data_IF_636978463847
#
_entry.id   IF_636978463847
#
_cell.length_a   1.000
_cell.length_b   1.000
_cell.length_c   1.000
_cell.angle_alpha   90.00
_cell.angle_beta   90.00
_cell.angle_gamma   90.00
#
_symmetry.space_group_name_H-M   'P 1'
#
loop_
_entity.id
_entity.type
_entity.pdbx_description
1 polymer ?
#
# COMPACT_ATOMS: atom_id res chain seq x y z
N UNK A 1 11.31 36.88 3.58
CA UNK A 1 10.08 36.49 4.16
C UNK A 1 10.46 34.67 4.19
N UNK A 2 9.97 34.21 5.49
CA UNK A 2 10.06 33.00 5.49
C UNK A 2 9.15 31.82 5.19
N UNK A 3 9.16 31.24 4.39
CA UNK A 3 8.37 30.01 4.26
C UNK A 3 8.92 28.96 4.01
N UNK A 4 7.80 28.02 4.81
CA UNK A 4 7.70 26.16 4.45
C UNK A 4 6.56 25.88 3.21
N UNK A 5 7.01 24.77 2.62
CA UNK A 5 6.21 23.99 1.55
C UNK A 5 6.53 22.68 1.96
N UNK A 6 6.56 21.59 2.79
CA UNK A 6 6.56 20.52 3.35
C UNK A 6 5.51 19.40 3.43
N UNK A 7 5.34 18.39 2.75
CA UNK A 7 3.95 17.00 2.59
C UNK A 7 4.61 16.05 3.32
N UNK A 8 4.17 15.37 4.37
CA UNK A 8 4.69 14.36 4.88
C UNK A 8 3.19 13.53 4.96
N UNK A 9 3.45 12.07 4.08
CA UNK A 9 2.51 11.35 3.89
C UNK A 9 2.93 9.73 4.12
N UNK A 10 2.10 8.92 4.95
CA UNK A 10 1.93 7.25 5.10
C UNK A 10 0.70 7.10 4.66
N UNK A 11 0.36 5.88 3.63
CA UNK A 11 -0.77 5.75 3.38
C UNK A 11 -0.25 4.33 2.52
N UNK A 12 -1.24 4.29 1.65
CA UNK A 12 -0.82 3.08 0.52
C UNK A 12 -1.54 3.27 -0.85
N UNK A 13 -0.35 2.43 -1.70
CA UNK A 13 -0.44 2.66 -3.18
C UNK A 13 -1.82 1.73 -3.48
N UNK A 14 -3.11 2.71 -4.17
CA UNK A 14 -3.98 2.36 -4.66
C UNK A 14 -3.70 1.79 -5.99
N UNK A 15 -2.59 1.95 -6.24
CA UNK A 15 -2.81 0.97 -8.11
C UNK A 15 -1.19 0.95 -7.94
N UNK A 16 -0.51 -0.15 -8.97
CA UNK A 16 0.87 -0.10 -9.43
C UNK A 16 1.87 1.07 -9.50
N UNK A 17 3.04 1.36 -9.47
CA UNK A 17 3.29 2.73 -9.95
C UNK A 17 3.65 2.43 -11.67
N UNK A 18 3.60 3.87 -12.19
CA UNK A 18 4.02 3.91 -13.33
C UNK A 18 5.02 4.46 -13.55
N UNK A 19 6.09 4.21 -14.49
CA UNK A 19 7.49 4.70 -14.40
C UNK A 19 7.49 4.90 -15.55
N UNK A 20 8.33 6.18 -15.97
CA UNK A 20 8.73 6.72 -17.38
C UNK A 20 9.98 7.34 -17.48
N UNK A 21 10.83 7.20 -18.21
CA UNK A 21 11.88 7.78 -18.25
C UNK A 21 11.54 9.01 -19.17
N UNK A 22 12.65 9.87 -18.47
CA UNK A 22 12.98 11.18 -19.81
C UNK A 22 13.84 10.92 -20.86
N UNK A 23 14.13 11.92 -22.15
CA UNK A 23 14.75 11.90 -22.75
C UNK A 23 16.36 11.97 -22.72
N UNK A 24 16.41 12.50 -21.42
CA UNK A 24 18.05 12.67 -20.45
C UNK A 24 17.81 10.92 -19.95
N UNK A 25 17.27 9.87 -19.93
CA UNK A 25 17.61 8.90 -19.42
C UNK A 25 16.97 8.97 -17.98
N UNK A 26 16.67 10.05 -17.07
CA UNK A 26 16.28 9.92 -15.80
C UNK A 26 14.42 9.06 -15.31
N UNK A 27 14.75 8.29 -14.87
CA UNK A 27 13.29 7.95 -14.35
C UNK A 27 12.47 8.50 -13.46
N UNK A 28 11.21 8.56 -13.90
CA UNK A 28 10.08 9.27 -13.13
C UNK A 28 8.95 8.53 -12.86
N UNK A 29 8.73 8.55 -11.81
CA UNK A 29 7.50 6.67 -10.99
C UNK A 29 6.46 8.20 -10.39
N UNK A 30 5.37 7.88 -10.90
CA UNK A 30 4.03 8.31 -10.57
C UNK A 30 3.47 7.45 -9.72
N UNK A 31 3.26 7.92 -8.25
CA UNK A 31 2.21 6.69 -7.18
C UNK A 31 0.91 7.93 -6.72
N UNK A 32 -0.22 7.40 -7.14
CA UNK A 32 -1.42 7.47 -6.19
C UNK A 32 -1.61 6.50 -4.88
N UNK A 33 -1.25 7.49 -3.73
CA UNK A 33 -1.32 7.06 -2.32
C UNK A 33 -2.35 7.41 -1.88
N UNK A 34 -3.25 6.52 -1.35
CA UNK A 34 -4.64 6.81 -0.16
C UNK A 34 -3.96 6.83 1.22
N UNK A 35 -4.38 7.95 1.86
CA UNK A 35 -4.81 8.32 3.25
C UNK A 35 -6.04 8.12 3.96
N UNK A 36 -6.41 7.12 4.83
CA UNK A 36 -7.48 7.12 4.92
C UNK A 36 -7.89 7.79 6.56
N UNK A 37 -8.87 8.51 7.03
CA UNK A 37 -9.06 8.71 7.83
C UNK A 37 -10.41 7.82 8.93
N UNK A 38 -10.26 7.48 10.15
CA UNK A 38 -11.62 7.13 10.75
C UNK A 38 -12.01 7.70 11.66
N UNK A 39 -13.07 8.74 11.81
CA UNK A 39 -13.89 9.07 13.01
C UNK A 39 -14.86 8.84 13.18
N UNK A 40 -15.53 9.26 14.77
CA UNK A 40 -16.91 8.94 14.56
C UNK A 40 -18.05 10.29 14.78
N UNK A 41 -18.72 10.41 14.23
CA UNK A 41 -19.67 11.74 13.67
C UNK A 41 -20.45 12.07 15.36
N UNK A 42 -21.39 12.87 15.39
CA UNK A 42 -22.10 13.33 16.89
C UNK A 42 -23.18 12.10 16.98
N UNK A 43 -23.09 11.26 16.34
CA UNK A 43 -24.41 10.35 16.33
C UNK A 43 -23.66 8.83 16.99
N UNK A 44 -22.62 8.81 17.22
CA UNK A 44 -21.19 7.69 17.40
C UNK A 44 -21.53 7.00 16.14
N UNK A 45 -21.73 7.31 14.77
CA UNK A 45 -21.71 6.30 13.87
C UNK A 45 -19.96 6.72 13.33
N UNK A 46 -19.34 5.56 13.05
CA UNK A 46 -18.18 5.38 12.41
C UNK A 46 -18.06 5.84 10.97
N UNK A 47 -17.39 6.85 10.70
CA UNK A 47 -17.38 7.68 9.20
C UNK A 47 -15.96 7.59 9.18
N UNK A 48 -15.58 7.10 7.23
CA UNK A 48 -14.51 6.66 6.92
C UNK A 48 -14.36 7.54 6.04
N UNK A 49 -13.40 8.12 5.63
CA UNK A 49 -12.67 9.51 4.06
C UNK A 49 -11.45 8.66 3.75
N UNK A 50 -11.24 8.52 2.56
CA UNK A 50 -10.07 8.59 1.89
C UNK A 50 -9.62 9.42 0.81
N UNK A 51 -8.64 10.07 1.26
CA UNK A 51 -7.77 10.90 0.53
C UNK A 51 -6.71 10.54 -0.61
N UNK A 52 -7.02 10.63 -2.05
CA UNK A 52 -6.28 10.38 -3.31
C UNK A 52 -4.76 11.36 -3.48
N UNK A 53 -3.66 10.98 -3.10
CA UNK A 53 -2.34 11.70 -2.99
C UNK A 53 -1.69 11.29 -4.55
N UNK A 54 -1.68 12.31 -5.57
CA UNK A 54 -0.85 12.09 -6.49
C UNK A 54 0.85 12.55 -5.99
N UNK A 55 1.72 11.53 -6.09
CA UNK A 55 3.31 11.45 -5.74
C UNK A 55 4.01 11.55 -7.05
N UNK A 56 5.01 12.28 -7.41
CA UNK A 56 5.68 11.98 -8.71
C UNK A 56 7.28 12.31 -7.87
N UNK A 57 7.87 11.27 -8.18
CA UNK A 57 9.29 10.56 -7.88
C UNK A 57 10.74 10.86 -8.64
N UNK A 58 11.40 11.29 -8.84
CA UNK A 58 12.66 11.40 -9.38
C UNK A 58 13.90 10.64 -9.33
N UNK A 59 14.64 10.41 -10.98
CA UNK A 59 15.91 9.55 -10.54
C UNK A 59 15.45 8.14 -9.65
N UNK A 60 16.64 7.96 -8.88
CA UNK A 60 17.02 6.83 -8.00
C UNK A 60 15.99 6.28 -7.25
N UNK A 61 14.61 7.28 -7.01
CA UNK A 61 13.94 7.00 -5.98
C UNK A 61 12.39 6.46 -6.49
N UNK A 62 12.46 6.90 -7.69
CA UNK A 62 11.23 6.82 -9.03
C UNK A 62 11.86 4.92 -9.31
N UNK A 63 13.08 5.03 -9.33
CA UNK A 63 13.70 3.55 -9.82
C UNK A 63 13.30 2.29 -9.10
N UNK A 64 13.64 2.78 -7.94
CA UNK A 64 12.81 1.97 -6.47
C UNK A 64 12.02 1.61 -6.06
N UNK A 65 10.95 3.09 -6.31
CA UNK A 65 9.61 2.73 -6.29
C UNK A 65 9.22 2.00 -7.25
N UNK A 66 9.61 2.17 -8.53
CA UNK A 66 8.86 1.37 -9.57
C UNK A 66 9.20 -0.35 -9.30
N UNK A 67 10.31 -0.29 -8.96
CA UNK A 67 10.93 -1.76 -8.92
C UNK A 67 10.06 -2.72 -7.47
N UNK A 68 10.27 -2.03 -6.35
CA UNK A 68 9.61 -2.81 -5.40
C UNK A 68 8.43 -2.41 -4.83
N UNK A 69 8.01 -1.24 -5.25
CA UNK A 69 6.09 -1.13 -4.66
C UNK A 69 5.21 -1.60 -5.31
N UNK A 70 4.04 -1.80 -5.07
CA UNK A 70 3.19 -2.17 -5.70
C UNK A 70 1.77 -1.95 -5.08
N UNK A 71 0.91 -2.01 -5.79
CA UNK A 71 -0.71 -1.80 -5.35
C UNK A 71 -0.97 -2.49 -3.65
N UNK A 72 -1.71 -1.28 -3.12
CA UNK A 72 -1.25 -2.14 -1.75
C UNK A 72 -0.60 -2.12 -0.72
N UNK A 73 0.86 -1.81 -1.10
CA UNK A 73 1.67 -1.56 -0.63
C UNK A 73 1.73 -0.03 0.55
N UNK A 74 2.37 -0.18 1.63
CA UNK A 74 2.40 0.85 2.32
C UNK A 74 4.10 1.76 2.07
N UNK A 75 3.64 2.97 2.25
CA UNK A 75 5.09 4.00 2.07
C UNK A 75 5.08 4.82 2.27
N UNK A 76 5.58 5.50 2.93
CA UNK A 76 6.71 7.05 3.42
C UNK A 76 6.91 7.75 2.34
N UNK A 77 6.09 9.13 2.43
CA UNK A 77 7.01 9.84 1.36
C UNK A 77 7.48 11.46 2.36
N UNK A 78 7.71 11.59 1.97
CA UNK A 78 8.31 13.21 2.70
C UNK A 78 8.51 14.00 1.08
N UNK A 79 8.20 15.33 1.26
CA UNK A 79 7.99 16.02 -0.28
C UNK A 79 7.64 17.90 -0.26
N UNK A 80 7.38 18.32 -1.55
CA UNK A 80 6.42 19.49 -1.48
C UNK A 80 5.57 19.69 -2.58
N UNK A 81 4.70 20.31 -2.01
CA UNK A 81 3.34 20.92 -3.28
C UNK A 81 3.93 21.18 -4.44
N UNK A 82 3.41 20.94 -5.22
CA UNK A 82 3.89 21.74 -7.01
C UNK A 82 2.49 21.80 -7.57
N UNK A 83 2.00 22.61 -7.96
CA UNK A 83 0.80 23.13 -8.81
C UNK A 83 1.79 23.39 -10.25
N UNK A 84 1.10 22.81 -11.20
CA UNK A 84 1.45 22.48 -13.09
C UNK A 84 0.49 23.16 -14.00
N UNK A 85 0.17 24.72 -14.57
CA UNK A 85 -0.95 24.71 -15.18
C UNK A 85 -0.16 23.97 -16.27
N UNK A 86 -1.54 23.19 -17.04
CA UNK A 86 -1.05 22.23 -18.13
C UNK A 86 -2.68 22.72 -19.26
N UNK A 87 -2.47 22.41 -20.63
CA UNK A 87 -3.31 22.89 -21.55
C UNK A 87 -4.20 21.35 -21.90
N UNK A 88 -5.69 21.22 -21.54
CA UNK A 88 -6.08 19.97 -22.02
C UNK A 88 -5.99 19.91 -23.63
N UNK A 89 -6.47 18.68 -23.99
CA UNK A 89 -7.01 18.70 -25.71
C UNK A 89 -8.19 19.71 -26.07
N UNK A 90 -8.54 19.95 -25.48
CA UNK A 90 -9.33 21.02 -25.64
C UNK A 90 -8.81 22.52 -25.70
N UNK A 91 -8.12 22.79 -25.31
CA UNK A 91 -7.36 24.28 -25.55
C UNK A 91 -7.46 24.88 -23.86
N UNK A 92 -8.51 24.44 -23.05
CA UNK A 92 -8.63 24.90 -21.85
C UNK A 92 -7.35 25.00 -20.83
N UNK A 93 -7.22 25.78 -19.93
CA UNK A 93 -6.30 25.64 -18.86
C UNK A 93 -6.50 25.23 -18.22
N UNK A 94 -5.94 24.33 -17.59
CA UNK A 94 -6.22 23.44 -15.88
C UNK A 94 -5.14 23.48 -15.39
N UNK A 95 -4.75 23.22 -13.90
CA UNK A 95 -4.35 23.36 -13.20
C UNK A 95 -4.21 21.92 -12.21
N UNK A 96 -3.07 21.04 -12.04
CA UNK A 96 -2.68 20.15 -11.23
C UNK A 96 -1.74 19.90 -10.34
N UNK A 97 -2.02 20.05 -8.79
CA UNK A 97 -1.76 19.78 -7.83
C UNK A 97 -0.92 18.37 -7.53
N UNK A 98 0.00 18.34 -7.72
CA UNK A 98 0.98 17.20 -7.24
C UNK A 98 1.78 16.85 -5.67
N UNK A 99 2.31 16.40 -5.23
CA UNK A 99 3.60 15.97 -4.49
C UNK A 99 5.09 15.53 -5.05
N UNK A 100 5.74 16.88 -4.96
CA UNK A 100 7.01 16.31 -5.50
C UNK A 100 7.68 15.58 -4.33
N UNK A 101 7.87 14.34 -4.59
CA UNK A 101 8.55 13.45 -3.16
C UNK A 101 9.95 13.66 -3.38
N UNK A 102 10.74 14.01 -2.27
CA UNK A 102 12.03 14.36 -1.98
C UNK A 102 12.91 13.50 -1.47
N UNK A 103 12.06 12.20 -0.53
CA UNK A 103 12.67 11.22 -0.10
C UNK A 103 11.07 9.96 0.08
N UNK A 104 11.35 8.70 -0.01
CA UNK A 104 10.52 7.44 0.08
C UNK A 104 11.16 6.86 1.10
N UNK A 105 10.31 5.83 1.87
CA UNK A 105 10.85 4.98 2.72
C UNK A 105 9.73 3.63 2.54
N UNK A 106 10.08 2.92 2.24
CA UNK A 106 8.96 1.53 1.75
C UNK A 106 8.44 1.01 3.28
N UNK A 107 7.02 0.55 3.21
CA UNK A 107 7.06 -0.28 4.37
C UNK A 107 6.65 -0.90 4.58
N UNK A 108 6.80 -2.08 5.60
CA UNK A 108 5.97 -3.31 5.42
C UNK A 108 7.34 -4.68 4.80
N UNK A 109 6.81 -6.12 5.68
CA UNK A 109 7.46 -7.12 5.86
C UNK A 109 7.70 -7.36 4.13
N UNK A 110 9.22 -7.98 3.83
CA UNK A 110 9.47 -8.47 2.48
C UNK A 110 8.56 -9.30 2.57
N UNK A 111 7.58 -9.50 1.55
CA UNK A 111 6.87 -10.74 1.24
C UNK A 111 7.83 -11.81 0.70
N UNK A 112 8.17 -13.06 1.20
CA UNK A 112 9.01 -13.83 0.75
C UNK A 112 10.64 -14.56 1.33
N UNK A 113 10.29 -14.13 2.64
CA UNK A 113 11.74 -14.58 3.92
C UNK A 113 10.48 -15.43 4.89
N UNK A 114 10.25 -16.32 4.68
CA UNK A 114 10.04 -17.31 5.78
C UNK A 114 11.56 -17.59 6.53
N UNK A 115 11.91 -17.12 7.51
CA UNK A 115 12.68 -17.53 8.22
C UNK A 115 12.46 -16.75 9.78
N UNK A 116 11.90 -17.01 10.88
CA UNK A 116 12.06 -16.15 11.91
C UNK A 116 13.01 -16.52 12.53
N UNK A 117 13.79 -15.12 12.55
CA UNK A 117 15.00 -14.36 13.17
C UNK A 117 14.31 -13.70 14.74
N UNK A 118 13.71 -14.31 15.54
CA UNK A 118 13.62 -14.11 16.81
C UNK A 118 15.22 -13.68 17.25
N UNK A 119 15.47 -12.05 16.71
CA UNK A 119 16.33 -11.88 17.76
C UNK A 119 16.39 -11.39 18.97
N UNK A 120 16.12 -12.55 20.11
CA UNK A 120 15.78 -12.56 21.56
C UNK A 120 17.33 -11.81 21.82
N UNK A 121 17.07 -10.54 22.14
CA UNK A 121 17.77 -9.62 23.10
C UNK A 121 17.55 -10.14 24.53
N UNK A 122 17.91 -11.46 24.63
CA UNK A 122 18.13 -11.98 25.65
C UNK A 122 19.50 -11.44 26.39
N UNK A 123 19.23 -10.70 27.62
CA UNK A 123 19.94 -10.14 28.81
C UNK A 123 20.61 -11.49 29.84
N UNK A 124 21.97 -11.62 29.32
CA UNK A 124 22.53 -12.82 30.37
C UNK A 124 22.46 -13.02 31.16
N UNK A 125 22.19 -13.94 32.42
CA UNK A 125 22.67 -14.14 32.99
C UNK A 125 22.84 -15.89 33.68
N UNK A 126 24.20 -16.64 33.78
CA UNK A 126 24.71 -17.41 34.43
C UNK A 126 24.10 -18.87 34.83
N UNK A 127 24.21 -19.87 34.80
CA UNK A 127 24.64 -21.05 35.59
C UNK A 127 24.07 -22.45 35.70
N UNK A 128 24.76 -23.40 35.00
CA UNK A 128 24.45 -24.50 35.70
C UNK A 128 23.92 -25.39 35.26
N UNK A 129 24.23 -26.65 34.48
CA UNK A 129 24.59 -28.22 35.62
C UNK A 129 23.02 -28.97 35.09
N UNK A 130 23.24 -30.23 34.31
CA UNK A 130 22.34 -31.16 34.39
C UNK A 130 22.23 -32.14 33.61
N UNK A 131 22.88 -33.28 33.54
CA UNK A 131 22.58 -34.77 32.88
C UNK A 131 21.32 -34.94 32.69
N UNK A 132 20.91 -35.61 31.40
CA UNK A 132 19.49 -36.55 31.87
C UNK A 132 19.44 -37.47 30.30
N UNK A 133 19.43 -38.57 30.37
CA UNK A 133 19.17 -39.41 29.42
C UNK A 133 17.62 -39.99 29.24
N UNK A 134 17.25 -40.34 28.22
CA UNK A 134 16.25 -41.07 27.78
C UNK A 134 15.07 -40.66 26.92
N UNK A 135 14.57 -41.28 25.94
CA UNK A 135 14.48 -42.78 25.07
C UNK A 135 12.85 -43.20 24.88
N UNK A 136 12.69 -43.38 23.51
CA UNK A 136 11.82 -43.80 22.96
C UNK A 136 10.94 -42.97 22.54
N UNK A 137 10.40 -43.52 21.29
CA UNK A 137 9.80 -44.10 20.52
C UNK A 137 8.24 -44.27 20.19
N UNK A 138 7.94 -44.28 19.28
CA UNK A 138 6.28 -45.04 18.78
C UNK A 138 6.03 -44.34 17.48
N UNK A 139 5.96 -44.70 16.19
CA UNK A 139 5.21 -44.78 14.94
C UNK A 139 3.54 -44.93 15.54
N UNK A 140 2.93 -44.09 14.95
CA UNK A 140 1.80 -45.11 14.03
C UNK A 140 1.04 -44.16 13.31
N UNK A 141 0.79 -44.63 11.77
CA UNK A 141 0.05 -44.29 10.65
C UNK A 141 -1.37 -44.05 10.92
N UNK A 142 -2.45 -43.44 10.35
CA UNK A 142 -4.05 -44.34 9.77
C UNK A 142 -4.04 -42.85 8.83
N UNK A 143 -4.03 -42.74 7.07
CA UNK A 143 -5.39 -43.39 6.35
C UNK A 143 -6.65 -43.11 6.60
N UNK A 144 -6.77 -41.91 5.99
CA UNK A 144 -8.44 -41.67 6.38
C UNK A 144 -9.34 -40.75 4.80
N UNK A 145 -9.63 -41.42 3.67
CA UNK A 145 -10.02 -41.47 2.48
C UNK A 145 -11.47 -41.26 2.68
N UNK A 146 -12.09 -40.33 1.85
CA UNK A 146 -13.37 -39.97 2.16
C UNK A 146 -14.05 -39.17 1.31
N UNK A 147 -14.18 -39.38 0.17
CA UNK A 147 -15.05 -38.82 -1.36
C UNK A 147 -16.86 -38.06 -0.73
N UNK A 148 -17.18 -37.02 -0.88
CA UNK A 148 -18.25 -36.79 -1.29
C UNK A 148 -18.51 -35.80 -2.46
N UNK A 149 -19.38 -36.53 -3.00
CA UNK A 149 -19.87 -35.69 -4.82
C UNK A 149 -21.47 -34.93 -4.04
N UNK A 150 -21.92 -33.84 -4.83
CA UNK A 150 -22.82 -33.42 -5.12
C UNK A 150 -23.00 -31.77 -4.97
N UNK A 151 -23.37 -31.26 -5.73
CA UNK A 151 -24.66 -30.52 -7.04
C UNK A 151 -24.68 -29.42 -6.87
N UNK A 152 -24.86 -28.64 -8.36
CA UNK A 152 -25.62 -27.57 -8.70
C UNK A 152 -26.14 -27.03 -7.67
N UNK A 153 -26.41 -25.69 -8.32
CA UNK A 153 -26.78 -24.41 -8.00
C UNK A 153 -26.72 -23.14 -8.41
N UNK A 154 -27.30 -22.81 -9.98
CA UNK A 154 -26.65 -21.41 -10.56
C UNK A 154 -27.63 -19.97 -9.68
N UNK A 155 -27.00 -18.68 -10.10
CA UNK A 155 -27.53 -17.71 -9.94
C UNK A 155 -26.62 -16.79 -10.59
N UNK A 156 -26.72 -16.18 -12.02
CA UNK A 156 -26.24 -14.68 -12.57
C UNK A 156 -26.33 -14.01 -11.63
N UNK A 157 -25.41 -12.49 -11.10
CA UNK A 157 -26.08 -11.68 -10.90
C UNK A 157 -26.42 -10.87 -12.12
N UNK A 158 -27.51 -10.57 -12.17
CA UNK A 158 -27.95 -9.34 -13.22
C UNK A 158 -26.83 -7.77 -13.16
N UNK A 159 -26.55 -7.39 -14.18
CA UNK A 159 -25.80 -6.68 -14.57
C UNK A 159 -26.58 -4.80 -14.51
N UNK A 160 -26.42 -4.10 -13.54
CA UNK A 160 -27.04 -2.71 -13.58
C UNK A 160 -26.46 -1.90 -14.20
N UNK A 161 -27.17 -1.07 -15.22
CA UNK A 161 -26.42 -0.41 -15.90
C UNK A 161 -26.24 1.06 -15.21
N UNK A 162 -25.13 1.21 -15.30
CA UNK A 162 -24.65 2.48 -15.04
C UNK A 162 -24.67 3.86 -15.84
N UNK A 163 -26.10 4.47 -15.56
CA UNK A 163 -26.60 5.83 -16.66
C UNK A 163 -27.72 6.08 -15.83
N UNK A 164 -27.04 7.21 -14.69
CA UNK A 164 -28.02 7.87 -14.12
C UNK A 164 -27.28 8.76 -12.70
N UNK A 165 -26.50 9.61 -12.96
CA UNK A 165 -25.95 10.61 -12.23
C UNK A 165 -26.69 11.87 -12.78
N UNK A 166 -27.75 11.87 -11.83
CA UNK A 166 -27.85 13.21 -11.55
C UNK A 166 -27.39 14.43 -11.25
N UNK A 167 -26.72 15.38 -11.54
CA UNK A 167 -25.90 16.47 -11.71
C UNK A 167 -26.57 17.51 -10.56
N UNK A 168 -26.63 17.47 -9.05
CA UNK A 168 -27.13 18.46 -8.19
C UNK A 168 -26.13 18.75 -7.20
N UNK A 169 -25.08 19.60 -7.93
CA UNK A 169 -24.30 20.18 -6.76
C UNK A 169 -24.61 21.30 -6.03
N UNK A 170 -25.09 21.66 -4.85
CA UNK A 170 -25.50 23.18 -4.32
C UNK A 170 -24.03 23.69 -3.79
N UNK A 171 -23.85 24.80 -4.55
CA UNK A 171 -22.76 25.61 -3.69
C UNK A 171 -22.82 25.73 -2.29
#
# INVERSE_FOLDING_TARGET
MASVNKVILLGNLGRDPETRYTTGGDAVTNLNIATSEQWKDKSGEKQERTEWHRVVLFGRQAEVAGEYLKKGRSVYIEGRLQTRKYTDKDGVEKYSTEIVGDRMQLLGSREGSGAGSDVDFGSGSGGGGGAGSGGGGGSRSSSGAGSGAGSKGGGAPKRSNPDELDDDIPF
#
